data_IF_971837957175
#
_entry.id   IF_971837957175
#
_cell.length_a   1.000
_cell.length_b   1.000
_cell.length_c   1.000
_cell.angle_alpha   90.00
_cell.angle_beta   90.00
_cell.angle_gamma   90.00
#
_symmetry.space_group_name_H-M   'P 1'
#
loop_
_entity.id
_entity.type
_entity.pdbx_description
1 polymer ?
#
# COMPACT_ATOMS: atom_id res chain seq x y z
N UNK A 1 12.97 -12.87 -11.42
CA UNK A 1 11.85 -12.80 -12.02
C UNK A 1 11.05 -12.72 -10.02
N UNK A 2 10.58 -11.51 -10.40
CA UNK A 2 9.52 -11.19 -8.85
C UNK A 2 8.49 -12.36 -8.30
N UNK A 3 8.20 -12.55 -7.57
CA UNK A 3 7.01 -13.82 -7.51
C UNK A 3 6.00 -13.34 -6.55
N UNK A 4 6.21 -11.79 -6.08
CA UNK A 4 5.15 -11.26 -5.46
C UNK A 4 4.40 -10.22 -6.05
N UNK A 5 3.29 -10.06 -6.10
CA UNK A 5 2.52 -8.55 -6.06
C UNK A 5 2.38 -7.78 -5.07
N UNK A 6 2.48 -6.15 -5.15
CA UNK A 6 2.25 -5.60 -4.22
C UNK A 6 1.19 -4.32 -4.73
N UNK A 7 0.02 -3.92 -4.03
CA UNK A 7 -0.78 -3.03 -4.49
C UNK A 7 -0.63 -1.39 -3.47
N UNK A 8 -0.29 -0.20 -3.87
CA UNK A 8 -0.10 0.42 -2.82
C UNK A 8 -0.98 1.37 -3.75
N UNK A 9 -1.69 2.33 -2.77
CA UNK A 9 -2.56 3.77 -2.83
C UNK A 9 -2.88 4.24 -1.71
N UNK A 10 -3.31 5.87 -1.63
CA UNK A 10 -4.66 6.58 -1.33
C UNK A 10 -5.73 6.00 -0.90
N UNK A 11 -5.81 5.15 -1.42
CA UNK A 11 -7.48 4.48 -1.59
C UNK A 11 -7.62 3.28 -1.02
N UNK A 12 -6.94 2.68 0.04
CA UNK A 12 -7.14 1.46 0.64
C UNK A 12 -8.12 0.54 0.24
N UNK A 13 -9.44 0.88 0.39
CA UNK A 13 -10.21 -0.01 -0.07
C UNK A 13 -10.33 -0.39 -1.52
N UNK A 14 -10.06 0.27 -2.06
CA UNK A 14 -10.01 -0.02 -3.68
C UNK A 14 -8.86 -1.13 -3.58
N UNK A 15 -7.35 -0.54 -3.48
CA UNK A 15 -6.33 -1.21 -3.52
C UNK A 15 -6.39 -2.72 -2.53
N UNK A 16 -7.40 -2.84 -1.55
CA UNK A 16 -7.91 -4.26 -1.47
C UNK A 16 -8.70 -5.00 -2.05
N UNK A 17 -9.79 -4.63 -2.74
CA UNK A 17 -10.39 -4.95 -3.77
C UNK A 17 -9.59 -5.59 -4.64
N UNK A 18 -8.69 -4.89 -5.30
CA UNK A 18 -7.75 -5.17 -6.62
C UNK A 18 -7.07 -5.73 -6.20
N UNK A 19 -6.55 -5.97 -5.20
CA UNK A 19 -5.72 -7.25 -4.72
C UNK A 19 -6.24 -8.39 -3.95
N UNK A 20 -7.30 -8.54 -3.79
CA UNK A 20 -8.08 -9.71 -3.85
C UNK A 20 -8.36 -10.19 -5.12
N UNK A 21 -8.70 -9.81 -6.38
CA UNK A 21 -8.97 -10.28 -7.88
C UNK A 21 -7.92 -10.45 -8.25
N UNK A 22 -7.15 -10.15 -7.82
CA UNK A 22 -5.36 -10.13 -8.70
C UNK A 22 -4.79 -11.38 -7.93
N UNK A 23 -5.09 -11.36 -6.85
CA UNK A 23 -4.76 -12.76 -6.24
C UNK A 23 -5.46 -14.11 -6.06
N UNK A 24 -6.60 -13.92 -6.55
CA UNK A 24 -7.93 -14.97 -7.70
C UNK A 24 -7.20 -15.19 -8.94
N UNK A 25 -6.76 -14.26 -9.76
CA UNK A 25 -6.63 -14.51 -11.40
C UNK A 25 -5.44 -14.83 -11.44
N UNK A 26 -4.71 -14.71 -10.37
CA UNK A 26 -3.01 -15.40 -10.50
C UNK A 26 -2.90 -16.29 -9.44
N UNK A 27 -4.22 -17.12 -8.76
CA UNK A 27 -3.70 -18.23 -8.13
C UNK A 27 -2.66 -17.95 -6.91
N UNK A 28 -2.41 -17.01 -6.48
CA UNK A 28 -1.77 -16.21 -5.41
C UNK A 28 -2.53 -16.53 -3.91
N UNK A 29 -1.82 -16.22 -2.80
CA UNK A 29 -2.40 -15.87 -1.51
C UNK A 29 -2.34 -14.48 -1.35
N UNK A 30 -3.77 -14.05 -0.87
CA UNK A 30 -3.41 -12.19 -0.48
C UNK A 30 -3.27 -12.08 1.12
N UNK A 31 -2.81 -10.94 1.14
CA UNK A 31 -2.62 -10.26 2.34
C UNK A 31 -2.83 -9.17 2.62
N UNK A 32 -3.85 -8.58 3.32
CA UNK A 32 -3.52 -7.35 4.18
C UNK A 32 -2.45 -6.84 5.16
N UNK A 33 -1.97 -6.07 5.16
CA UNK A 33 -0.90 -5.14 5.98
C UNK A 33 -1.14 -4.83 7.22
N UNK A 34 -2.99 -4.26 7.23
CA UNK A 34 -3.21 -3.69 8.41
C UNK A 34 -4.31 -4.92 9.14
N UNK A 35 -5.00 -5.99 8.14
CA UNK A 35 -5.11 -7.24 8.68
C UNK A 35 -4.32 -8.03 10.17
N UNK A 36 -3.14 -7.94 9.11
CA UNK A 36 -1.49 -8.73 9.41
C UNK A 36 -1.37 -8.30 10.94
N UNK A 37 -1.41 -6.69 11.05
CA UNK A 37 -0.96 -6.12 12.17
C UNK A 37 -1.90 -6.21 13.31
N UNK A 38 -2.93 -6.65 13.11
CA UNK A 38 -4.15 -6.16 14.01
C UNK A 38 -4.17 -7.64 14.23
N UNK A 39 -4.22 -8.77 13.75
CA UNK A 39 -4.10 -10.43 13.99
C UNK A 39 -2.62 -10.34 14.90
N UNK A 40 -1.41 -10.05 14.85
CA UNK A 40 -0.75 -9.98 15.73
C UNK A 40 -0.64 -9.11 16.96
N UNK A 41 -1.20 -7.96 17.18
CA UNK A 41 -1.22 -7.46 18.20
C UNK A 41 -2.72 -7.20 18.77
N UNK A 42 -3.42 -7.97 18.53
CA UNK A 42 -4.69 -8.40 19.65
C UNK A 42 -4.65 -8.27 20.43
N UNK A 43 -5.37 -7.42 21.44
CA UNK A 43 -7.13 -6.65 21.11
C UNK A 43 -6.26 -5.71 20.57
N UNK A 44 -5.26 -5.23 20.32
CA UNK A 44 -5.31 -3.86 19.98
C UNK A 44 -5.14 -3.49 17.92
N UNK A 45 -6.30 -2.30 17.38
CA UNK A 45 -5.70 -1.65 16.38
C UNK A 45 -4.73 -1.36 16.05
N UNK A 46 -4.35 -0.45 15.00
CA UNK A 46 -3.49 0.57 14.89
C UNK A 46 -3.88 2.13 15.63
N UNK A 47 -5.22 2.43 15.89
CA UNK A 47 -5.51 3.51 16.84
C UNK A 47 -5.29 3.33 17.64
N UNK A 48 -5.88 2.67 18.57
CA UNK A 48 -5.63 1.75 19.81
C UNK A 48 -4.39 1.68 20.53
N UNK A 49 -3.41 1.03 19.49
CA UNK A 49 -2.00 1.25 19.82
C UNK A 49 -1.20 2.43 19.87
N UNK A 50 -1.39 3.60 19.17
CA UNK A 50 -1.11 5.01 19.20
C UNK A 50 -1.54 5.45 20.43
N UNK A 51 -3.03 5.03 20.53
CA UNK A 51 -3.47 5.98 22.12
C UNK A 51 -2.84 5.13 23.27
N UNK A 52 -2.67 3.94 23.45
CA UNK A 52 -2.27 3.38 24.46
C UNK A 52 -0.34 3.37 24.55
N UNK A 53 0.05 2.85 23.55
CA UNK A 53 1.07 2.87 23.50
C UNK A 53 2.64 3.99 22.92
N UNK A 54 2.07 5.35 22.17
CA UNK A 54 2.21 6.19 21.70
C UNK A 54 2.91 5.71 20.15
N UNK A 55 3.38 6.93 19.53
CA UNK A 55 3.71 6.63 17.95
C UNK A 55 4.79 6.08 17.83
N UNK A 56 5.88 6.05 18.63
CA UNK A 56 7.36 5.27 18.16
C UNK A 56 6.82 3.54 18.43
N UNK A 57 5.84 3.32 19.41
CA UNK A 57 5.65 2.14 19.38
C UNK A 57 4.97 1.47 18.35
N UNK A 58 4.02 2.30 18.24
CA UNK A 58 3.10 1.87 17.10
C UNK A 58 3.89 1.55 15.93
N UNK A 59 4.63 2.84 15.55
CA UNK A 59 6.02 2.33 14.58
C UNK A 59 6.51 1.40 13.67
N UNK A 60 6.86 1.00 15.33
CA UNK A 60 8.01 0.20 15.41
C UNK A 60 7.17 -1.22 15.23
N UNK A 61 6.20 -1.89 15.16
CA UNK A 61 5.25 -2.48 15.18
C UNK A 61 4.65 -2.87 13.68
N UNK A 62 4.13 -1.65 13.07
CA UNK A 62 4.07 -1.40 11.55
C UNK A 62 5.33 -2.16 10.91
N UNK A 63 5.89 -1.67 11.17
CA UNK A 63 7.79 -2.33 10.79
C UNK A 63 7.94 -3.49 10.44
N UNK A 64 7.16 -4.26 11.91
CA UNK A 64 7.46 -5.77 12.00
C UNK A 64 6.52 -6.25 10.81
N UNK A 65 5.48 -5.49 10.77
CA UNK A 65 4.21 -6.58 9.97
C UNK A 65 5.16 -6.15 8.55
N UNK A 66 5.42 -5.37 8.16
CA UNK A 66 6.19 -5.09 6.88
C UNK A 66 7.47 -5.74 6.71
N UNK A 67 7.99 -6.26 7.38
CA UNK A 67 9.49 -6.77 7.69
C UNK A 67 9.34 -9.01 7.67
N UNK A 68 8.01 -9.08 8.00
CA UNK A 68 7.45 -10.28 7.95
C UNK A 68 7.15 -10.41 6.19
N UNK A 69 6.90 -9.80 5.65
CA UNK A 69 6.19 -9.35 3.79
C UNK A 69 7.51 -10.17 3.50
N UNK A 70 8.85 -9.86 3.41
CA UNK A 70 9.93 -10.12 3.05
C UNK A 70 10.04 -11.73 2.84
N UNK A 71 9.85 -12.74 3.68
CA UNK A 71 10.14 -14.18 3.34
C UNK A 71 8.94 -14.43 2.79
N UNK A 72 7.58 -13.74 2.23
CA UNK A 72 6.67 -14.56 1.21
C UNK A 72 6.97 -14.91 0.04
N UNK A 73 6.55 -15.70 -0.88
CA UNK A 73 6.15 -16.04 -2.15
C UNK A 73 5.24 -16.19 -2.38
N UNK A 74 4.13 -16.34 -3.92
CA UNK A 74 3.30 -16.26 -4.52
C UNK A 74 2.14 -15.70 -3.66
N UNK A 75 2.43 -14.45 -3.44
CA UNK A 75 1.77 -13.64 -2.64
C UNK A 75 1.06 -12.37 -3.33
N UNK A 76 0.30 -11.74 -2.77
CA UNK A 76 -0.34 -9.85 -3.31
C UNK A 76 -0.87 -9.89 -1.87
N UNK A 77 0.01 -8.48 -1.95
CA UNK A 77 -0.23 -7.63 -0.61
C UNK A 77 -0.64 -6.28 -1.16
N UNK A 78 -1.45 -5.89 0.44
CA UNK A 78 -1.93 -4.31 -0.02
C UNK A 78 -0.78 -4.03 1.30
N UNK A 79 -0.84 -2.49 0.93
CA UNK A 79 -0.52 -1.99 1.78
C UNK A 79 -0.81 -0.17 1.31
N UNK A 80 -0.87 0.09 2.88
CA UNK A 80 -1.00 1.62 2.93
C UNK A 80 -0.08 2.67 2.65
N UNK A 81 0.10 3.68 1.60
CA UNK A 81 0.93 4.55 0.98
C UNK A 81 1.54 5.12 2.73
N UNK A 82 0.34 5.58 3.19
CA UNK A 82 1.17 6.32 4.13
C UNK A 82 1.95 5.68 5.16
N UNK A 83 2.56 4.27 5.15
CA UNK A 83 3.84 3.68 5.69
C UNK A 83 4.56 3.75 4.93
N UNK A 84 4.67 4.25 3.73
CA UNK A 84 6.09 4.22 2.63
C UNK A 84 7.15 5.22 3.49
N UNK A 85 6.87 6.15 4.28
CA UNK A 85 7.98 7.20 4.95
C UNK A 85 8.48 6.77 5.90
N UNK A 86 7.82 6.14 6.95
CA UNK A 86 8.02 4.90 7.89
C UNK A 86 8.65 3.85 7.66
N UNK A 87 8.78 3.51 7.21
CA UNK A 87 9.17 2.29 6.45
C UNK A 87 10.14 1.92 5.07
N UNK A 88 10.11 2.95 4.16
CA UNK A 88 10.86 2.97 3.53
C UNK A 88 11.89 2.34 2.94
N UNK A 89 12.96 2.05 3.79
CA UNK A 89 14.05 1.23 4.06
C UNK A 89 13.74 -0.36 3.94
N UNK A 90 12.49 -0.93 4.28
CA UNK A 90 12.01 -1.88 4.04
C UNK A 90 11.09 -2.19 3.01
N UNK A 91 10.07 -1.28 2.11
CA UNK A 91 9.57 -1.28 0.88
C UNK A 91 11.16 -1.62 -0.36
N UNK A 92 12.20 -0.58 -0.02
CA UNK A 92 13.38 -1.10 -1.10
C UNK A 92 13.46 -2.36 -0.96
N UNK A 93 13.62 -2.67 0.07
CA UNK A 93 14.23 -4.54 0.37
C UNK A 93 12.85 -5.09 -1.13
N UNK A 94 11.71 -4.62 -0.33
CA UNK A 94 10.42 -5.47 -0.48
C UNK A 94 10.09 -5.52 -2.65
N UNK A 95 11.32 -4.27 -2.92
CA UNK A 95 11.16 -4.19 -4.34
C UNK A 95 11.68 -4.99 -5.03
N UNK A 96 12.87 -6.04 -4.52
CA UNK A 96 13.19 -7.40 -4.85
C UNK A 96 12.48 -8.49 -4.94
N UNK A 97 11.36 -8.31 -4.62
CA UNK A 97 10.56 -9.69 -4.59
C UNK A 97 9.38 -9.64 -4.96
N UNK A 98 9.22 -8.35 -5.05
CA UNK A 98 7.88 -7.36 -5.76
C UNK A 98 7.38 -6.90 -6.53
N UNK A 99 6.79 -7.14 -7.46
CA UNK A 99 6.00 -5.77 -8.48
C UNK A 99 5.07 -5.07 -8.16
N UNK A 100 6.08 -4.04 -7.71
CA UNK A 100 4.75 -2.97 -6.80
C UNK A 100 4.29 -2.05 -7.86
N UNK A 101 2.89 -2.23 -7.84
CA UNK A 101 2.04 -1.32 -8.78
C UNK A 101 1.53 -0.32 -7.45
N UNK A 102 1.80 1.05 -8.07
CA UNK A 102 1.18 2.57 -7.64
C UNK A 102 -0.03 2.74 -8.59
N UNK A 103 -1.34 2.57 -7.45
CA UNK A 103 -2.53 3.46 -7.67
C UNK A 103 -2.76 5.26 -7.47
N UNK A 104 -2.57 5.63 -8.07
CA UNK A 104 -2.97 6.88 -7.82
C UNK A 104 -4.29 8.13 -8.56
N UNK A 105 -4.39 9.38 -8.14
CA UNK A 105 -5.35 10.08 -8.58
C UNK A 105 -4.81 11.33 -8.61
N UNK A 106 -5.52 12.32 -9.63
CA UNK A 106 -4.61 13.52 -9.71
C UNK A 106 -4.72 13.96 -8.42
N UNK A 107 -3.42 14.90 -8.08
CA UNK A 107 -3.69 15.69 -6.51
C UNK A 107 -4.60 16.22 -6.06
N UNK A 108 -5.53 16.90 -6.73
CA UNK A 108 -6.52 17.23 -6.28
C UNK A 108 -7.39 16.77 -5.80
N UNK A 109 -7.69 15.56 -6.40
CA UNK A 109 -8.81 14.94 -5.67
C UNK A 109 -8.39 13.56 -5.53
N UNK A 110 -6.72 13.30 -4.69
CA UNK A 110 -6.48 12.90 -3.43
C UNK A 110 -6.38 13.41 -2.59
N UNK A 111 -6.43 14.82 -2.75
CA UNK A 111 -5.88 15.56 -1.31
C UNK A 111 -7.54 15.49 -0.82
N UNK A 112 -8.66 15.29 -1.38
CA UNK A 112 -10.41 15.64 -1.03
C UNK A 112 -10.60 14.44 -0.88
N UNK A 113 -10.19 13.29 -0.81
CA UNK A 113 -10.45 11.89 -0.89
C UNK A 113 -9.89 11.15 0.59
N UNK A 114 -8.47 11.75 0.70
CA UNK A 114 -7.35 12.22 2.38
C UNK A 114 -8.53 12.96 3.07
N UNK A 115 -8.74 14.19 2.83
CA UNK A 115 -9.60 15.25 3.71
C UNK A 115 -10.87 14.72 4.22
N UNK A 116 -11.42 13.71 3.28
CA UNK A 116 -12.57 13.32 4.04
C UNK A 116 -12.40 12.01 4.64
N UNK A 117 -11.36 11.16 5.02
CA UNK A 117 -10.90 10.01 5.75
C UNK A 117 -11.28 10.76 7.46
N UNK A 118 -11.91 10.10 7.96
CA UNK A 118 -11.61 10.26 9.53
C UNK A 118 -10.56 9.31 10.10
N UNK A 119 -9.55 10.33 10.98
CA UNK A 119 -8.55 9.63 12.34
C UNK A 119 -9.07 9.70 13.48
N UNK A 120 -8.89 8.82 14.06
CA UNK A 120 -8.86 8.35 15.44
C UNK A 120 -8.23 9.93 16.50
N UNK A 121 -7.03 9.58 15.68
CA UNK A 121 -5.97 10.52 17.03
C UNK A 121 -5.09 11.57 15.62
N UNK A 122 -4.67 12.96 16.19
CA UNK A 122 -3.81 13.61 15.37
C UNK A 122 -2.66 12.90 15.13
N UNK A 123 -1.85 11.91 15.84
CA UNK A 123 -1.02 10.89 15.77
C UNK A 123 -1.19 10.08 14.09
N UNK A 124 -1.92 10.15 14.43
CA UNK A 124 -2.81 8.58 13.01
C UNK A 124 -3.14 9.43 12.09
N UNK A 125 -3.80 10.60 12.08
CA UNK A 125 -3.68 11.85 10.96
C UNK A 125 -2.05 11.98 10.20
N UNK A 126 -1.23 12.34 11.57
CA UNK A 126 -0.16 12.45 11.14
C UNK A 126 0.69 11.38 10.26
N UNK A 127 0.58 10.00 10.20
CA UNK A 127 1.09 9.25 9.86
C UNK A 127 0.32 9.02 8.53
N UNK A 128 -0.71 9.71 8.29
CA UNK A 128 -1.80 9.18 6.80
C UNK A 128 -1.88 10.72 6.55
N UNK A 129 -0.96 11.68 6.66
CA UNK A 129 -1.50 12.95 6.39
C UNK A 129 -1.90 13.36 5.19
N UNK A 130 -2.86 14.46 5.04
CA UNK A 130 -3.45 15.14 3.70
C UNK A 130 -2.85 15.98 3.24
N UNK A 131 -1.85 16.89 3.50
CA UNK A 131 -0.75 17.63 3.70
C UNK A 131 -0.05 17.40 2.24
N UNK A 132 -0.46 18.66 1.32
CA UNK A 132 -0.30 18.22 0.00
C UNK A 132 1.43 18.39 -0.43
N UNK A 133 2.26 19.23 0.25
CA UNK A 133 3.75 18.81 0.22
C UNK A 133 4.06 17.36 0.35
N UNK A 134 3.74 16.65 1.47
CA UNK A 134 3.96 15.66 2.23
C UNK A 134 3.58 14.55 1.01
N UNK A 135 1.99 14.54 0.20
CA UNK A 135 1.65 14.02 -0.50
C UNK A 135 2.88 13.67 -1.70
N UNK A 136 2.45 14.76 -2.11
CA UNK A 136 3.55 15.03 -3.68
C UNK A 136 4.92 14.60 -3.33
N UNK A 137 5.83 14.46 -2.14
CA UNK A 137 6.33 14.07 -2.11
C UNK A 137 6.56 12.31 -1.78
N UNK A 138 5.84 12.26 -1.40
CA UNK A 138 5.04 10.03 -1.02
C UNK A 138 5.25 10.08 -2.61
N UNK A 139 4.14 10.89 -3.35
CA UNK A 139 3.68 10.28 -5.08
C UNK A 139 5.10 10.46 -5.93
N UNK A 140 6.25 11.18 -5.41
CA UNK A 140 7.68 11.20 -6.43
C UNK A 140 8.72 10.10 -5.83
N UNK A 141 8.61 9.85 -4.71
CA UNK A 141 8.89 8.25 -3.75
C UNK A 141 8.84 7.44 -4.79
N UNK A 142 7.62 7.07 -4.49
CA UNK A 142 6.89 6.16 -5.02
C UNK A 142 7.06 5.89 -6.49
N UNK A 143 6.64 6.65 -7.29
CA UNK A 143 6.62 6.62 -8.72
C UNK A 143 8.04 6.48 -9.36
N UNK A 144 8.89 6.81 -8.58
CA UNK A 144 10.44 7.33 -9.10
C UNK A 144 11.13 6.44 -8.55
N UNK A 145 11.11 5.24 -7.39
CA UNK A 145 12.05 4.66 -6.12
C UNK A 145 11.61 3.04 -6.15
N UNK A 146 10.13 3.73 -6.16
CA UNK A 146 9.12 1.64 -5.50
C UNK A 146 8.56 1.38 -6.75
N UNK A 147 7.59 2.11 -7.36
CA UNK A 147 6.91 1.39 -7.87
C UNK A 147 7.32 0.86 -9.88
N UNK A 148 7.12 -0.49 -10.02
CA UNK A 148 7.58 -0.84 -11.26
C UNK A 148 6.58 -0.98 -12.35
N UNK A 149 5.22 -0.28 -11.98
CA UNK A 149 3.82 -0.28 -12.64
C UNK A 149 3.18 1.51 -11.73
N UNK A 150 2.82 1.86 -12.63
CA UNK A 150 2.05 3.42 -12.01
C UNK A 150 0.77 3.17 -12.59
N UNK A 151 -0.63 3.50 -12.54
CA UNK A 151 -1.79 3.12 -12.70
C UNK A 151 -2.35 5.00 -12.38
N UNK A 152 -2.87 5.93 -13.48
CA UNK A 152 -3.79 6.72 -13.13
C UNK A 152 -5.32 6.35 -12.67
N UNK A 153 -5.60 6.56 -11.78
CA UNK A 153 -7.31 5.84 -11.66
C UNK A 153 -8.39 6.91 -11.27
N UNK A 154 -7.62 8.09 -11.85
CA UNK A 154 -8.65 9.30 -12.25
C UNK A 154 -9.58 8.98 -13.24
N UNK A 155 -11.13 8.56 -12.37
CA UNK A 155 -12.48 8.56 -13.52
C UNK A 155 -12.87 7.39 -14.35
N UNK A 156 -11.81 6.42 -13.70
CA UNK A 156 -11.95 5.18 -14.06
C UNK A 156 -12.82 4.27 -13.27
N UNK A 157 -13.29 3.49 -13.86
CA UNK A 157 -14.43 2.70 -13.52
C UNK A 157 -13.18 1.50 -13.02
N UNK A 158 -13.87 0.22 -11.48
CA UNK A 158 -12.82 -0.55 -10.80
C UNK A 158 -12.65 -1.52 -12.28
N UNK A 159 -13.59 -1.72 -13.37
CA UNK A 159 -12.69 -2.91 -14.46
C UNK A 159 -12.34 -2.37 -15.40
N UNK A 160 -11.75 -1.05 -15.52
CA UNK A 160 -11.14 -0.19 -16.33
C UNK A 160 -9.72 -0.81 -15.67
N UNK A 161 -9.63 -0.01 -14.25
CA UNK A 161 -8.36 0.13 -13.33
C UNK A 161 -7.86 -1.85 -13.40
N UNK A 162 -8.58 -2.79 -13.49
CA UNK A 162 -7.98 -4.22 -13.04
C UNK A 162 -7.57 -4.58 -14.55
N UNK A 163 -7.91 -4.07 -16.09
CA UNK A 163 -7.91 -4.25 -16.74
C UNK A 163 -6.23 -3.46 -17.28
N UNK A 164 -6.18 -2.41 -17.08
CA UNK A 164 -4.95 -1.62 -16.79
C UNK A 164 -3.71 -2.36 -16.08
N UNK A 165 -4.10 -3.38 -14.88
CA UNK A 165 -3.04 -3.47 -14.29
C UNK A 165 -2.91 -4.84 -14.53
N UNK A 166 -3.40 -5.67 -15.17
CA UNK A 166 -3.83 -7.12 -15.33
C UNK A 166 -2.42 -6.75 -17.01
N UNK A 167 -2.78 -6.18 -17.51
CA UNK A 167 -2.04 -5.70 -18.95
C UNK A 167 -0.40 -5.35 -18.14
N UNK A 168 -0.60 -4.45 -17.14
CA UNK A 168 1.61 -3.89 -16.91
C UNK A 168 1.55 -5.30 -15.95
N UNK A 169 1.01 -6.09 -15.74
CA UNK A 169 1.81 -7.27 -15.08
C UNK A 169 2.16 -8.26 -15.62
N UNK A 170 1.33 -8.24 -17.22
CA UNK A 170 1.59 -9.10 -18.33
C UNK A 170 2.76 -8.57 -18.88
N UNK A 171 3.04 -7.79 -19.41
CA UNK A 171 3.99 -6.65 -19.57
C UNK A 171 5.22 -7.03 -19.36
N UNK A 172 5.30 -6.80 -17.87
CA UNK A 172 6.55 -7.16 -17.06
C UNK A 172 7.26 -8.66 -17.02
N UNK A 173 6.36 -9.84 -17.44
CA UNK A 173 6.33 -10.82 -17.54
C UNK A 173 6.55 -11.56 -19.15
N UNK A 174 6.19 -10.87 -19.88
CA UNK A 174 6.20 -11.30 -21.25
C UNK A 174 7.88 -11.00 -21.74
N UNK A 175 8.12 -10.02 -21.27
CA UNK A 175 9.64 -9.21 -21.32
C UNK A 175 10.87 -10.29 -20.91
N UNK A 176 10.53 -11.43 -19.72
CA UNK A 176 11.21 -12.09 -19.10
C UNK A 176 11.61 -13.17 -19.80
#
# INVERSE_FOLDING_TARGET
MKRNLMVLSYDYDLSKELAKILAETFSMRFFDQIEMFNFHNVPRDVSSMYKECGEDYTKKKLRSVVKMEIDFDDSVFVADIGLVDNCSDLFLKLKHSNFIIFLYKDTADEINDLKAKEYATPEEKALFSSDENLLNKRKLVVSSELADSRVNITGLSIDEIINEVIASIKDYYAVD
#
